data_IF_057133848158
#
_entry.id   IF_057133848158
#
_cell.length_a   1.000
_cell.length_b   1.000
_cell.length_c   1.000
_cell.angle_alpha   90.00
_cell.angle_beta   90.00
_cell.angle_gamma   90.00
#
_symmetry.space_group_name_H-M   'P 1'
#
loop_
_entity.id
_entity.type
_entity.pdbx_description
1 polymer ?
#
# COMPACT_ATOMS: atom_id res chain seq x y z
N UNK A 1 0.90 10.30 -5.15
CA UNK A 1 -0.72 10.09 -5.38
C UNK A 1 -1.65 11.19 -4.69
N UNK A 2 -2.21 12.40 -5.39
CA UNK A 2 -2.58 13.37 -4.27
C UNK A 2 -4.03 12.75 -3.72
N UNK A 3 -3.78 13.09 -2.39
CA UNK A 3 -5.45 12.22 -1.18
C UNK A 3 -6.20 13.27 -1.13
N UNK A 4 -6.95 13.02 -1.73
CA UNK A 4 -8.52 13.35 -1.19
C UNK A 4 -8.93 12.51 -0.25
N UNK A 5 -10.25 13.48 0.17
CA UNK A 5 -10.78 12.71 1.82
C UNK A 5 -11.44 11.70 0.88
N UNK A 6 -11.87 11.30 -0.59
CA UNK A 6 -13.02 10.19 -0.87
C UNK A 6 -12.44 9.19 -1.03
N UNK A 7 -11.10 8.75 -0.41
CA UNK A 7 -10.77 7.17 -0.78
C UNK A 7 -11.34 5.96 0.19
N UNK A 8 -12.41 6.03 0.18
CA UNK A 8 -13.19 5.14 1.22
C UNK A 8 -12.98 3.70 0.83
N UNK A 9 -11.98 3.34 -0.24
CA UNK A 9 -12.13 2.18 -1.07
C UNK A 9 -11.08 2.26 -2.41
N UNK A 10 -10.20 2.35 -2.01
CA UNK A 10 -8.88 1.75 -3.01
C UNK A 10 -9.04 0.63 -3.55
N UNK A 11 -9.75 0.30 -4.85
CA UNK A 11 -9.72 -0.75 -4.99
C UNK A 11 -8.29 -0.88 -6.41
N UNK A 12 -7.97 -1.96 -6.20
CA UNK A 12 -6.64 -2.23 -7.38
C UNK A 12 -7.11 -2.77 -8.64
N UNK A 13 -6.73 -2.46 -9.90
CA UNK A 13 -6.96 -3.14 -11.45
C UNK A 13 -6.23 -4.50 -11.31
N UNK A 14 -5.26 -4.90 -10.14
CA UNK A 14 -4.72 -5.98 -10.10
C UNK A 14 -5.71 -7.08 -9.78
N UNK A 15 -6.08 -8.34 -10.69
CA UNK A 15 -6.99 -9.23 -10.56
C UNK A 15 -5.88 -10.57 -10.56
N UNK A 16 -6.54 -11.80 -10.03
CA UNK A 16 -5.65 -13.58 -10.12
C UNK A 16 -6.06 -13.66 -11.05
N UNK A 17 -4.25 -13.84 -12.26
CA UNK A 17 -4.28 -14.32 -13.82
C UNK A 17 -4.34 -13.00 -14.50
N UNK A 18 -4.09 -12.02 -13.90
CA UNK A 18 -3.45 -11.11 -14.67
C UNK A 18 -2.20 -11.17 -14.92
N UNK A 19 -1.01 -10.50 -15.71
CA UNK A 19 0.57 -10.91 -15.63
C UNK A 19 0.95 -9.83 -14.22
N UNK A 20 0.33 -9.27 -14.01
CA UNK A 20 0.82 -8.40 -12.75
C UNK A 20 0.75 -9.39 -11.32
N UNK A 21 -0.68 -9.72 -11.44
CA UNK A 21 -1.02 -10.98 -10.24
C UNK A 21 0.14 -11.94 -10.03
N UNK A 22 0.46 -12.44 -11.25
CA UNK A 22 1.23 -13.22 -11.12
C UNK A 22 2.64 -13.48 -10.95
N UNK A 23 3.35 -12.35 -11.43
CA UNK A 23 4.20 -11.56 -11.17
C UNK A 23 3.91 -11.18 -9.32
N UNK A 24 3.55 -10.51 -8.70
CA UNK A 24 3.24 -10.89 -7.50
C UNK A 24 2.43 -12.24 -6.49
N UNK A 25 2.29 -12.86 -7.37
CA UNK A 25 2.48 -14.45 -6.79
C UNK A 25 3.60 -14.97 -6.85
N UNK A 26 4.36 -14.80 -7.59
CA UNK A 26 5.46 -15.76 -7.94
C UNK A 26 6.71 -14.94 -7.03
N UNK A 27 6.89 -13.59 -7.03
CA UNK A 27 7.32 -12.74 -5.70
C UNK A 27 7.82 -13.69 -4.90
N UNK A 28 8.63 -13.27 -4.12
CA UNK A 28 8.93 -14.41 -2.62
C UNK A 28 9.12 -12.76 -1.46
N UNK A 29 9.36 -11.63 -2.15
CA UNK A 29 10.06 -10.52 -1.32
C UNK A 29 9.57 -9.51 -2.13
N UNK A 30 8.92 -8.48 -2.18
CA UNK A 30 8.51 -6.99 -2.35
C UNK A 30 9.35 -6.17 -1.49
N UNK A 31 9.65 -5.27 -2.51
CA UNK A 31 10.82 -4.02 -2.14
C UNK A 31 9.51 -2.61 -2.05
N UNK A 32 9.28 -2.04 -1.40
CA UNK A 32 8.78 -0.64 -1.54
C UNK A 32 9.53 0.23 -1.16
N UNK A 33 10.13 1.13 -1.54
CA UNK A 33 10.43 2.44 -1.79
C UNK A 33 9.40 3.53 -1.61
N UNK A 34 9.95 4.61 -0.85
CA UNK A 34 8.60 5.72 -0.38
C UNK A 34 7.59 4.96 0.36
N UNK A 35 7.26 4.46 1.00
CA UNK A 35 6.58 3.44 2.12
C UNK A 35 5.97 4.81 3.16
N UNK A 36 6.23 5.50 3.29
CA UNK A 36 5.41 6.63 4.34
C UNK A 36 4.82 7.99 3.78
N UNK A 37 5.40 7.73 2.35
CA UNK A 37 4.28 8.56 1.70
C UNK A 37 3.00 7.92 1.78
N UNK A 38 2.97 6.52 1.29
CA UNK A 38 1.88 5.90 1.25
C UNK A 38 0.87 6.53 2.20
N UNK A 39 -0.48 6.28 2.09
CA UNK A 39 -1.82 6.36 3.08
C UNK A 39 -2.09 5.32 3.63
N UNK A 40 -2.45 5.04 4.70
CA UNK A 40 -2.54 3.74 5.56
C UNK A 40 -3.77 3.03 4.45
N UNK A 41 -4.74 4.20 3.64
CA UNK A 41 -5.64 3.64 2.42
C UNK A 41 -5.01 2.41 1.75
N UNK A 42 -3.75 2.65 1.21
CA UNK A 42 -2.80 2.28 -0.24
C UNK A 42 -2.52 0.94 0.77
N UNK A 43 -1.87 0.72 2.12
CA UNK A 43 -1.25 -0.13 2.38
C UNK A 43 -2.57 -1.14 2.61
N UNK A 44 -3.88 -0.72 3.26
CA UNK A 44 -4.66 -1.47 3.21
C UNK A 44 -5.32 -2.44 1.61
N UNK A 45 -5.18 -1.86 0.84
CA UNK A 45 -5.54 -1.59 -0.58
C UNK A 45 -4.49 -3.14 -1.05
N UNK A 46 -3.04 -2.90 -0.62
CA UNK A 46 -1.95 -4.04 -1.00
C UNK A 46 -2.64 -5.16 -0.38
N UNK A 47 -2.84 -5.27 1.21
CA UNK A 47 -3.04 -6.11 1.85
C UNK A 47 -4.31 -7.40 1.17
N UNK A 48 -5.02 -6.23 0.60
CA UNK A 48 -6.41 -7.33 0.21
C UNK A 48 -5.84 -7.64 -1.30
N UNK A 49 -5.29 -7.20 -1.97
CA UNK A 49 -4.60 -7.58 -3.21
C UNK A 49 -3.76 -8.99 -2.92
N UNK A 50 -2.94 -8.59 -1.75
CA UNK A 50 -2.08 -10.14 -1.79
C UNK A 50 -2.63 -11.24 -0.80
N UNK A 51 -4.06 -10.53 -0.44
CA UNK A 51 -5.08 -12.05 0.31
C UNK A 51 -5.65 -12.33 -1.12
N UNK A 52 -6.07 -11.89 -2.20
CA UNK A 52 -7.07 -12.06 -3.07
C UNK A 52 -5.81 -12.67 -3.80
N UNK A 53 -4.51 -12.58 -4.24
CA UNK A 53 -4.25 -13.45 -5.40
C UNK A 53 -3.14 -14.51 -4.31
N UNK A 54 -3.14 -14.58 -3.20
CA UNK A 54 -2.42 -15.76 -2.42
C UNK A 54 -3.69 -16.74 -2.24
N UNK A 55 -4.67 -16.14 -1.44
CA UNK A 55 -5.57 -17.11 -0.95
C UNK A 55 -5.52 -17.25 0.50
N UNK A 56 -4.88 -16.40 1.33
CA UNK A 56 -4.26 -17.07 2.47
C UNK A 56 -4.53 -15.58 3.29
N UNK A 57 -5.29 -16.22 4.11
CA UNK A 57 -5.83 -15.43 5.62
C UNK A 57 -4.11 -14.55 6.41
N UNK A 58 -3.59 -14.34 5.43
CA UNK A 58 -1.95 -13.52 6.86
C UNK A 58 -1.95 -12.58 6.43
N UNK A 59 -1.00 -11.95 6.84
CA UNK A 59 -0.40 -10.15 6.68
C UNK A 59 -0.07 -10.47 5.01
N UNK A 60 -0.18 -9.97 3.84
CA UNK A 60 0.06 -9.65 2.42
C UNK A 60 0.27 -10.74 2.18
N UNK A 61 -0.70 -11.71 2.16
CA UNK A 61 -0.76 -13.22 1.94
C UNK A 61 0.56 -13.75 2.19
N UNK A 62 1.68 -13.92 3.05
CA UNK A 62 2.45 -14.27 3.20
C UNK A 62 3.80 -13.71 2.87
N UNK A 63 3.81 -12.64 2.20
CA UNK A 63 4.84 -12.22 1.30
C UNK A 63 5.58 -11.32 2.06
N UNK A 64 6.95 -11.32 1.73
CA UNK A 64 7.78 -10.85 2.75
C UNK A 64 7.48 -9.23 2.24
N UNK A 65 7.39 -8.18 3.00
CA UNK A 65 7.33 -6.88 2.34
C UNK A 65 8.83 -5.72 3.03
N UNK A 66 9.28 -5.77 2.14
CA UNK A 66 10.78 -4.35 2.79
C UNK A 66 10.31 -3.22 2.53
N UNK A 67 10.18 -2.44 3.30
CA UNK A 67 9.72 -1.52 3.55
C UNK A 67 10.89 0.20 3.44
N UNK A 68 11.18 0.54 2.38
CA UNK A 68 11.88 0.87 2.34
C UNK A 68 12.07 2.98 2.49
N UNK A 69 12.63 3.68 2.52
CA UNK A 69 12.10 5.14 3.02
C UNK A 69 13.32 5.79 3.24
N UNK A 70 13.46 6.94 3.02
CA UNK A 70 14.19 7.75 3.99
C UNK A 70 12.91 8.80 4.81
N UNK A 71 13.14 8.58 6.12
CA UNK A 71 12.32 8.46 7.35
C UNK A 71 12.68 10.34 7.06
N UNK A 72 13.73 10.59 7.14
CA UNK A 72 14.00 11.99 7.23
C UNK A 72 13.51 13.11 6.40
N UNK A 73 12.90 12.76 4.61
CA UNK A 73 12.64 13.65 4.45
C UNK A 73 11.27 13.62 3.32
N UNK A 74 9.73 13.09 4.23
CA UNK A 74 8.67 13.52 3.51
C UNK A 74 7.84 13.30 4.74
N UNK A 75 7.53 14.66 5.42
CA UNK A 75 5.95 14.37 6.39
C UNK A 75 5.30 14.25 5.04
N UNK A 76 4.00 13.60 5.23
CA UNK A 76 3.09 13.55 4.75
C UNK A 76 2.23 15.18 4.47
N UNK A 77 2.39 15.81 3.27
CA UNK A 77 1.75 17.21 3.17
C UNK A 77 0.24 17.10 3.28
N UNK A 78 -0.30 16.97 4.27
CA UNK A 78 -1.95 17.35 4.10
C UNK A 78 -2.12 18.66 3.39
N UNK A 79 -2.47 18.92 2.50
CA UNK A 79 -3.09 20.32 1.91
C UNK A 79 -4.56 20.41 2.75
N UNK A 80 -4.36 21.28 3.86
CA UNK A 80 -5.59 21.65 3.91
C UNK A 80 -5.43 21.50 5.62
N UNK A 81 -4.58 20.49 6.15
CA UNK A 81 -4.66 20.43 7.93
C UNK A 81 -5.36 21.91 8.72
N UNK A 82 -6.19 21.48 9.76
CA UNK A 82 -6.18 22.40 10.55
C UNK A 82 -5.06 22.13 12.16
N UNK A 83 -4.80 22.73 12.64
CA UNK A 83 -3.95 22.85 13.99
C UNK A 83 -3.64 21.69 14.41
N UNK A 84 -5.39 21.31 14.51
CA UNK A 84 -5.33 20.14 15.63
C UNK A 84 -5.12 18.51 15.17
N UNK A 85 -4.46 18.64 13.97
CA UNK A 85 -4.05 17.43 13.22
C UNK A 85 -2.34 17.21 12.93
N UNK A 86 -1.74 17.95 13.84
CA UNK A 86 -0.13 18.83 14.35
C UNK A 86 -0.19 18.10 15.47
N UNK A 87 0.40 17.36 15.84
CA UNK A 87 0.74 16.51 17.57
C UNK A 87 2.07 16.95 17.45
#
# INVERSE_FOLDING_TARGET
VPVNENNEMLQSPIQPGTPCGELIRNASLIIWDEAPMANCAILACVDDVCHLLMDHDVPFGGKVIILLSDFHQTCPVIRGGSRSQII
#
